data_IF_244409167220
#
_entry.id   IF_244409167220
#
_cell.length_a   1.000
_cell.length_b   1.000
_cell.length_c   1.000
_cell.angle_alpha   90.00
_cell.angle_beta   90.00
_cell.angle_gamma   90.00
#
_symmetry.space_group_name_H-M   'P 1'
#
loop_
_entity.id
_entity.type
_entity.pdbx_description
1 polymer ?
#
# COMPACT_ATOMS: atom_id res chain seq x y z
N UNK A 1 7.09 8.22 2.32
CA UNK A 1 6.10 8.01 3.45
C UNK A 1 7.18 8.65 4.75
N UNK A 2 7.99 7.72 5.16
CA UNK A 2 8.99 7.74 6.17
C UNK A 2 9.63 9.53 6.58
N UNK A 3 10.41 9.41 4.88
CA UNK A 3 10.85 11.07 4.82
C UNK A 3 9.81 12.15 5.19
N UNK A 4 8.72 12.04 4.15
CA UNK A 4 6.78 12.71 4.65
C UNK A 4 7.02 12.89 6.00
N UNK A 5 7.32 12.15 6.75
CA UNK A 5 6.25 11.48 8.08
C UNK A 5 7.57 12.65 9.20
N UNK A 6 9.15 11.96 9.29
CA UNK A 6 9.99 12.90 9.61
C UNK A 6 9.99 14.13 9.18
N UNK A 7 9.87 15.17 7.59
CA UNK A 7 9.61 16.39 7.95
C UNK A 7 8.62 17.09 7.89
N UNK A 8 7.08 16.35 8.13
CA UNK A 8 6.30 16.71 8.56
C UNK A 8 5.85 16.66 10.34
N UNK A 9 6.80 16.03 10.98
CA UNK A 9 7.09 15.88 12.65
C UNK A 9 8.16 17.19 12.62
N UNK A 10 8.46 17.54 11.74
CA UNK A 10 9.75 18.67 12.31
C UNK A 10 9.41 19.56 11.81
N UNK A 11 8.39 20.56 11.28
CA UNK A 11 7.59 21.10 11.00
C UNK A 11 6.40 21.87 12.05
N UNK A 12 5.65 20.43 12.46
CA UNK A 12 4.68 20.72 13.86
C UNK A 12 5.58 20.40 14.65
N UNK A 13 6.73 21.01 14.87
CA UNK A 13 7.93 20.63 16.15
C UNK A 13 6.85 19.62 17.11
N UNK A 14 7.46 18.56 16.79
CA UNK A 14 7.24 17.26 17.27
C UNK A 14 7.79 16.65 17.28
N UNK A 15 8.24 15.05 18.05
CA UNK A 15 9.43 14.17 18.11
C UNK A 15 8.76 13.27 17.04
N UNK A 16 9.25 12.19 16.22
CA UNK A 16 8.70 11.34 15.90
C UNK A 16 9.42 9.92 16.10
N UNK A 17 8.37 8.79 16.17
CA UNK A 17 8.72 7.65 16.59
C UNK A 17 8.06 6.90 15.70
N UNK A 18 9.25 6.06 14.38
CA UNK A 18 8.74 4.84 13.89
C UNK A 18 8.51 3.63 14.70
N UNK A 19 7.51 2.99 14.42
CA UNK A 19 6.85 2.19 15.04
C UNK A 19 6.86 0.32 13.97
N UNK A 20 7.19 -0.06 13.86
CA UNK A 20 6.87 -1.44 13.33
C UNK A 20 5.79 -2.12 14.00
N UNK A 21 4.49 -2.47 13.21
CA UNK A 21 3.66 -3.17 14.11
C UNK A 21 2.93 -4.76 12.73
N UNK A 22 2.31 -5.44 13.15
CA UNK A 22 1.88 -6.47 12.63
C UNK A 22 1.14 -6.00 11.82
N UNK A 23 0.77 -5.92 10.45
CA UNK A 23 -0.48 -5.35 10.00
C UNK A 23 -1.99 -5.39 10.05
N UNK A 24 -2.40 -6.63 10.72
CA UNK A 24 -3.00 -7.06 10.98
C UNK A 24 -3.76 -6.53 12.64
N UNK A 25 -2.63 -6.11 12.95
CA UNK A 25 -2.84 -5.26 14.66
C UNK A 25 -2.85 -3.88 14.19
N UNK A 26 -3.20 -3.57 13.52
CA UNK A 26 -3.17 -1.79 13.28
C UNK A 26 -4.34 -1.13 13.83
N UNK A 27 -5.28 -1.93 13.90
CA UNK A 27 -6.63 -1.11 14.67
C UNK A 27 -6.42 -1.18 15.97
N UNK A 28 -5.62 -2.28 16.49
CA UNK A 28 -5.75 -2.07 18.06
C UNK A 28 -4.33 -1.86 18.64
N UNK A 29 -3.64 -0.95 17.41
CA UNK A 29 -2.43 -0.32 18.34
C UNK A 29 -2.82 1.36 18.11
N UNK A 30 -3.90 1.46 16.90
CA UNK A 30 -4.20 2.58 17.25
C UNK A 30 -5.28 3.21 18.70
N UNK A 31 -6.07 1.79 18.88
CA UNK A 31 -6.76 2.01 19.84
C UNK A 31 -6.30 1.90 20.62
N UNK A 32 -5.22 1.40 21.11
CA UNK A 32 -4.17 1.23 22.46
C UNK A 32 -3.01 2.66 22.61
N UNK A 33 -3.22 3.30 21.80
CA UNK A 33 -2.67 4.70 21.17
C UNK A 33 -1.04 4.22 21.50
N UNK A 34 -0.56 3.22 20.79
CA UNK A 34 0.62 2.52 20.72
C UNK A 34 1.52 3.18 19.91
N UNK A 35 0.45 3.55 18.64
CA UNK A 35 0.95 4.54 17.44
C UNK A 35 -0.56 5.15 17.27
N UNK A 36 0.39 6.34 16.73
CA UNK A 36 -0.86 7.83 16.87
C UNK A 36 -0.96 8.20 15.52
N UNK A 37 -1.11 7.20 14.47
CA UNK A 37 -1.37 7.35 13.21
C UNK A 37 -0.38 6.25 12.41
N UNK A 38 -1.13 5.81 11.05
CA UNK A 38 -0.69 5.27 10.22
C UNK A 38 -0.33 6.03 8.82
N UNK A 39 1.16 5.92 8.31
CA UNK A 39 1.66 6.55 7.65
C UNK A 39 2.55 5.85 6.64
N UNK A 40 1.94 4.77 5.93
CA UNK A 40 2.94 4.13 5.07
C UNK A 40 2.30 3.71 3.99
N UNK A 41 1.62 4.44 3.14
CA UNK A 41 1.16 4.02 2.10
C UNK A 41 -0.42 3.41 2.43
N UNK A 42 -1.00 4.26 3.70
CA UNK A 42 -2.74 3.45 3.82
C UNK A 42 -3.55 4.00 2.56
N UNK A 43 -4.04 2.60 2.24
CA UNK A 43 -5.25 3.05 1.31
C UNK A 43 -6.29 3.56 2.16
N UNK A 44 -6.82 4.44 1.86
CA UNK A 44 -8.16 5.46 2.26
C UNK A 44 -9.35 4.42 1.61
N UNK A 45 -9.31 4.02 0.71
CA UNK A 45 -10.36 3.73 0.06
C UNK A 45 -11.10 2.08 0.11
N UNK A 46 -12.11 2.28 0.30
CA UNK A 46 -12.88 1.23 1.05
C UNK A 46 -13.12 0.98 3.10
N UNK A 47 -11.98 1.99 3.56
CA UNK A 47 -11.90 2.16 4.85
C UNK A 47 -12.27 3.91 5.20
N UNK A 48 -13.36 4.72 4.67
CA UNK A 48 -13.59 5.75 4.37
C UNK A 48 -14.25 6.17 6.30
N UNK A 49 -14.99 4.89 6.20
CA UNK A 49 -15.69 5.17 7.56
C UNK A 49 -14.99 4.70 8.62
N UNK A 50 -14.09 4.21 8.50
CA UNK A 50 -13.41 3.30 9.96
C UNK A 50 -12.14 3.86 10.75
N UNK A 51 -11.67 5.22 9.85
CA UNK A 51 -10.80 6.29 10.26
C UNK A 51 -10.82 7.42 10.13
N UNK A 52 -10.30 8.60 11.08
CA UNK A 52 -10.32 10.16 10.15
C UNK A 52 -8.94 9.81 9.76
N UNK A 53 -9.28 10.52 8.18
CA UNK A 53 -7.94 10.78 7.23
C UNK A 53 -7.70 12.02 6.84
N UNK A 54 -6.48 12.32 5.96
CA UNK A 54 -6.03 13.06 5.55
C UNK A 54 -6.66 13.50 4.68
N UNK A 55 -6.60 14.62 3.33
CA UNK A 55 -6.97 14.42 2.16
C UNK A 55 -6.20 13.67 1.53
N UNK A 56 -6.53 12.63 0.55
CA UNK A 56 -5.26 11.83 -0.29
C UNK A 56 -3.91 12.73 -0.60
N UNK A 57 -3.12 11.72 -0.48
CA UNK A 57 -1.80 12.73 -0.98
C UNK A 57 -1.19 11.53 -2.60
N UNK A 58 -1.30 10.85 -2.99
CA UNK A 58 -1.22 9.70 -3.95
C UNK A 58 -2.00 8.99 -3.97
N UNK A 59 -1.82 8.56 -5.51
CA UNK A 59 -2.42 7.39 -6.54
C UNK A 59 -1.80 6.28 -6.17
N UNK A 60 -2.30 5.70 -5.97
CA UNK A 60 -1.44 3.90 -6.02
C UNK A 60 -2.23 3.01 -6.65
N UNK A 61 -2.17 1.46 -7.26
CA UNK A 61 -2.62 0.57 -7.06
C UNK A 61 -2.29 -0.88 -6.53
N UNK A 62 -3.09 -1.47 -6.42
CA UNK A 62 -3.04 -3.36 -5.85
C UNK A 62 -3.12 -3.95 -7.86
N UNK A 63 -2.02 -4.89 -7.59
CA UNK A 63 -1.23 -5.53 -8.65
C UNK A 63 -0.85 -6.87 -8.55
N UNK A 64 -0.66 -7.27 -9.84
CA UNK A 64 -0.34 -8.91 -9.52
C UNK A 64 1.25 -8.95 -10.34
N UNK A 65 1.82 -9.66 -9.30
CA UNK A 65 3.28 -9.98 -9.59
C UNK A 65 3.02 -11.67 -9.57
N UNK A 66 4.35 -11.99 -10.52
CA UNK A 66 4.01 -13.45 -10.72
C UNK A 66 5.82 -13.47 -11.74
N UNK A 67 6.41 -15.02 -11.47
CA UNK A 67 7.29 -14.81 -12.33
C UNK A 67 7.45 -15.00 -13.72
N UNK A 68 8.97 -14.27 -14.31
CA UNK A 68 8.31 -13.72 -15.85
C UNK A 68 8.56 -14.74 -16.44
N UNK A 69 8.82 -15.96 -16.21
CA UNK A 69 8.58 -17.30 -17.16
C UNK A 69 7.42 -18.14 -17.11
N UNK A 70 6.11 -17.88 -16.64
CA UNK A 70 4.85 -18.34 -15.49
C UNK A 70 4.34 -18.67 -16.61
N UNK A 71 4.25 -17.77 -18.04
CA UNK A 71 2.94 -17.76 -18.97
C UNK A 71 1.84 -16.64 -18.52
N UNK A 72 1.72 -16.01 -17.18
CA UNK A 72 0.54 -15.80 -17.03
C UNK A 72 0.54 -14.31 -17.30
N UNK A 73 -0.24 -13.66 -18.14
CA UNK A 73 -0.05 -12.05 -18.55
C UNK A 73 -1.33 -11.58 -18.06
N UNK A 74 -2.12 -12.33 -17.88
CA UNK A 74 -3.30 -11.17 -17.39
C UNK A 74 -3.76 -11.89 -16.06
N UNK A 75 -5.36 -11.24 -15.41
CA UNK A 75 -5.55 -11.64 -14.32
C UNK A 75 -6.37 -12.95 -14.51
N UNK A 76 -7.29 -13.51 -15.86
CA UNK A 76 -7.75 -14.54 -15.86
C UNK A 76 -6.85 -15.67 -15.98
N UNK A 77 -5.37 -15.31 -16.49
CA UNK A 77 -4.11 -16.35 -16.40
C UNK A 77 -4.09 -17.13 -15.03
N UNK A 78 -4.93 -16.11 -13.94
CA UNK A 78 -4.54 -16.53 -12.62
C UNK A 78 -6.12 -17.71 -12.56
N UNK A 79 -6.47 -18.10 -13.11
CA UNK A 79 -7.52 -19.48 -13.04
C UNK A 79 -6.70 -20.82 -12.57
N UNK A 80 -6.68 -21.55 -11.70
CA UNK A 80 -6.50 -22.89 -11.15
C UNK A 80 -5.09 -22.35 -10.62
N UNK A 81 -4.81 -21.17 -10.74
CA UNK A 81 -3.26 -21.18 -9.87
C UNK A 81 -3.52 -20.79 -8.14
N UNK A 82 -2.15 -20.89 -7.35
CA UNK A 82 -2.26 -20.71 -5.88
C UNK A 82 -1.89 -19.11 -6.00
N UNK A 83 -2.64 -17.96 -5.75
CA UNK A 83 -2.23 -16.62 -5.10
C UNK A 83 -2.26 -16.29 -4.03
N UNK A 84 -1.52 -15.65 -3.48
CA UNK A 84 -1.13 -14.96 -1.89
C UNK A 84 -1.13 -13.69 -1.90
N UNK A 85 -1.76 -13.12 -0.77
CA UNK A 85 -1.49 -11.53 -0.44
C UNK A 85 -1.09 -11.50 0.87
N UNK A 86 -1.02 -10.57 1.40
CA UNK A 86 -0.56 -9.96 2.81
C UNK A 86 -2.33 -9.90 3.44
N UNK A 87 -2.22 -10.49 4.61
CA UNK A 87 -3.24 -10.50 5.36
C UNK A 87 -4.25 -9.49 5.69
N UNK A 88 -5.03 -8.99 5.82
CA UNK A 88 -5.55 -7.44 5.66
C UNK A 88 -5.28 -6.24 4.94
N UNK A 89 -4.70 -6.45 3.81
CA UNK A 89 -4.14 -5.78 2.56
C UNK A 89 -5.44 -5.32 1.59
N UNK A 90 -4.81 -4.00 1.23
CA UNK A 90 -5.93 -3.69 0.18
C UNK A 90 -5.87 -4.80 -1.19
N UNK A 91 -5.14 -5.86 -1.24
CA UNK A 91 -4.96 -6.18 -2.58
C UNK A 91 -6.08 -7.67 -2.45
N UNK A 92 -6.19 -7.96 -0.62
CA UNK A 92 -7.11 -8.83 -0.24
C UNK A 92 -8.33 -8.60 -0.18
N UNK A 93 -8.45 -7.64 0.02
CA UNK A 93 -10.02 -6.44 0.27
C UNK A 93 -10.52 -6.45 -1.49
N UNK A 94 -9.46 -6.06 -2.33
CA UNK A 94 -9.71 -6.08 -3.81
C UNK A 94 -9.98 -7.13 -4.35
N UNK A 95 -9.60 -7.99 -4.31
CA UNK A 95 -9.70 -9.60 -4.61
C UNK A 95 -10.84 -10.11 -4.14
N UNK A 96 -11.30 -9.96 -3.14
CA UNK A 96 -12.86 -10.49 -2.13
C UNK A 96 -13.85 -9.42 -2.59
N UNK A 97 -13.61 -7.94 -3.06
CA UNK A 97 -15.02 -7.74 -3.77
C UNK A 97 -15.05 -8.33 -4.66
N UNK A 98 -16.98 -8.08 -4.74
CA UNK A 98 -17.70 -8.77 -5.53
C UNK A 98 -17.42 -8.33 -7.12
N UNK A 99 -17.01 -7.63 -7.51
CA UNK A 99 -16.62 -6.87 -8.77
C UNK A 99 -15.11 -8.47 -9.35
N UNK A 100 -14.64 -9.11 -8.34
CA UNK A 100 -13.54 -10.04 -8.51
C UNK A 100 -13.98 -11.35 -8.06
N UNK A 101 -15.57 -11.56 -8.18
CA UNK A 101 -15.86 -12.57 -6.97
C UNK A 101 -15.62 -14.26 -8.20
N UNK A 102 -15.84 -13.78 -9.41
CA UNK A 102 -15.73 -14.71 -10.63
C UNK A 102 -13.99 -15.11 -10.49
N UNK A 103 -13.13 -14.15 -10.45
CA UNK A 103 -11.42 -14.22 -10.75
C UNK A 103 -11.15 -15.45 -9.25
N UNK A 104 -11.61 -14.57 -8.14
CA UNK A 104 -11.40 -15.45 -6.70
C UNK A 104 -11.57 -16.74 -6.68
N UNK A 105 -13.22 -17.40 -7.67
CA UNK A 105 -13.26 -18.49 -7.34
C UNK A 105 -12.81 -19.50 -8.42
N UNK A 106 -11.92 -18.77 -9.40
CA UNK A 106 -11.43 -19.55 -10.81
C UNK A 106 -10.00 -20.05 -9.77
N UNK A 107 -9.63 -19.00 -8.86
CA UNK A 107 -8.18 -19.99 -7.85
C UNK A 107 -8.26 -20.91 -7.72
N UNK A 108 -6.99 -22.19 -7.65
CA UNK A 108 -6.74 -22.79 -7.07
C UNK A 108 -6.96 -22.81 -5.33
N UNK A 109 -5.80 -21.84 -5.09
CA UNK A 109 -5.91 -21.62 -3.95
C UNK A 109 -5.67 -20.01 -3.63
N UNK A 110 -6.33 -19.97 -2.95
CA UNK A 110 -6.23 -18.14 -2.14
C UNK A 110 -5.64 -18.21 -0.89
N UNK A 111 -4.10 -17.62 -1.08
CA UNK A 111 -3.70 -17.65 0.63
C UNK A 111 -3.11 -16.21 0.86
N UNK A 112 -3.07 -16.55 2.63
CA UNK A 112 -2.98 -15.09 3.27
C UNK A 112 -1.50 -15.13 4.35
N UNK A 113 -0.48 -14.42 3.87
CA UNK A 113 0.74 -14.43 4.78
C UNK A 113 0.53 -13.22 5.23
N UNK A 114 1.72 -13.01 6.77
CA UNK A 114 1.54 -11.86 7.89
C UNK A 114 2.27 -10.83 7.18
N UNK A 115 3.26 -11.10 6.18
CA UNK A 115 4.09 -10.07 5.46
C UNK A 115 4.59 -10.61 4.09
N UNK A 116 4.93 -9.58 3.03
CA UNK A 116 5.06 -9.34 1.98
C UNK A 116 6.60 -10.05 1.78
N UNK A 117 7.67 -9.86 2.24
CA UNK A 117 8.69 -10.47 2.17
C UNK A 117 8.66 -12.28 2.36
N UNK A 118 7.46 -12.64 3.17
CA UNK A 118 7.42 -14.15 3.11
C UNK A 118 6.48 -14.45 1.86
N UNK A 119 5.32 -13.64 1.45
CA UNK A 119 5.19 -14.10 -0.01
C UNK A 119 5.91 -13.97 -1.27
N UNK A 120 7.34 -12.88 -1.29
CA UNK A 120 7.95 -13.03 -2.04
C UNK A 120 9.09 -14.14 -2.12
N UNK A 121 9.70 -14.85 -1.12
CA UNK A 121 10.34 -16.41 -1.08
C UNK A 121 8.92 -16.97 -1.14
N UNK A 122 8.32 -17.66 -0.83
CA UNK A 122 6.95 -18.21 -1.32
C UNK A 122 6.83 -18.25 -3.05
N UNK A 123 6.20 -16.77 -3.99
CA UNK A 123 6.87 -17.06 -5.48
C UNK A 123 8.30 -17.19 -5.72
N UNK A 124 9.57 -16.99 -5.17
CA UNK A 124 10.28 -17.13 -5.50
C UNK A 124 10.57 -18.84 -5.77
N UNK A 125 10.15 -19.58 -4.69
CA UNK A 125 10.35 -21.05 -4.44
C UNK A 125 9.77 -21.93 -5.33
N UNK A 126 8.52 -20.96 -5.72
CA UNK A 126 7.48 -21.25 -6.76
C UNK A 126 5.92 -22.75 -5.42
N UNK A 127 6.27 -21.95 -4.38
CA UNK A 127 5.33 -22.62 -3.49
C UNK A 127 3.62 -21.81 -4.08
N UNK A 128 3.72 -20.78 -4.63
CA UNK A 128 2.76 -19.55 -5.09
C UNK A 128 3.22 -19.13 -6.87
N UNK A 129 1.93 -19.23 -7.39
CA UNK A 129 2.43 -18.89 -8.62
C UNK A 129 2.42 -17.26 -8.70
N UNK A 130 1.60 -16.89 -7.99
CA UNK A 130 1.68 -14.95 -8.52
C UNK A 130 0.74 -14.59 -6.76
N UNK A 131 1.50 -13.26 -6.39
CA UNK A 131 1.22 -12.50 -5.34
C UNK A 131 0.38 -11.24 -5.48
N UNK A 132 -0.93 -11.13 -5.17
CA UNK A 132 -1.74 -9.34 -5.14
C UNK A 132 -1.13 -8.93 -4.02
N UNK A 133 -0.17 -7.63 -4.12
CA UNK A 133 0.70 -6.62 -3.74
C UNK A 133 0.01 -4.89 -4.40
N UNK A 134 0.64 -4.04 -3.31
CA UNK A 134 1.02 -2.95 -3.68
C UNK A 134 2.04 -2.25 -4.90
N UNK A 135 1.58 -1.89 -5.94
CA UNK A 135 2.63 -1.44 -6.64
C UNK A 135 4.06 -0.94 -6.73
N UNK A 136 3.77 0.17 -5.65
CA UNK A 136 5.32 0.35 -4.83
C UNK A 136 5.96 -0.20 -4.34
N UNK A 137 5.40 -1.07 -3.11
CA UNK A 137 5.85 -2.01 -2.36
C UNK A 137 6.75 -3.36 -3.49
N UNK A 138 5.42 -3.36 -4.82
CA UNK A 138 6.26 -4.57 -5.90
C UNK A 138 7.90 -3.70 -6.52
N UNK A 139 7.82 -2.73 -7.21
CA UNK A 139 8.86 -2.36 -7.69
C UNK A 139 9.77 -2.12 -6.91
N UNK A 140 9.39 -1.59 -5.74
CA UNK A 140 10.91 -2.06 -4.45
C UNK A 140 11.83 -3.03 -4.47
N UNK A 141 10.30 -4.07 -4.23
CA UNK A 141 10.95 -5.20 -3.97
C UNK A 141 12.02 -6.26 -5.23
N UNK A 142 11.56 -5.92 -6.48
CA UNK A 142 12.06 -5.93 -7.44
C UNK A 142 12.88 -5.25 -8.29
N UNK A 143 13.55 -4.69 -7.70
CA UNK A 143 14.86 -3.58 -7.78
C UNK A 143 15.71 -4.77 -8.13
N UNK A 144 16.43 -5.39 -9.34
CA UNK A 144 17.71 -5.75 -9.55
C UNK A 144 17.00 -7.18 -9.91
N UNK A 145 16.24 -7.21 -10.02
CA UNK A 145 15.17 -8.86 -10.42
C UNK A 145 13.84 -8.58 -11.52
N UNK A 146 14.03 -7.95 -12.37
CA UNK A 146 12.73 -7.24 -13.29
C UNK A 146 13.37 -8.06 -14.56
N UNK A 147 13.94 -9.26 -14.40
CA UNK A 147 14.56 -10.30 -15.44
C UNK A 147 13.66 -11.55 -15.14
N UNK A 148 13.60 -11.28 -13.60
CA UNK A 148 12.75 -13.22 -13.19
C UNK A 148 11.42 -12.96 -12.61
N UNK A 149 11.07 -11.49 -12.41
CA UNK A 149 9.66 -10.95 -12.29
C UNK A 149 8.80 -10.22 -13.07
N UNK A 150 7.50 -10.50 -13.24
CA UNK A 150 6.93 -9.35 -13.89
C UNK A 150 5.25 -8.97 -13.42
N UNK A 151 5.24 -7.31 -13.27
CA UNK A 151 3.91 -6.92 -12.55
C UNK A 151 3.18 -7.19 -13.45
N UNK A 152 1.78 -7.66 -13.79
CA UNK A 152 0.97 -7.65 -14.66
C UNK A 152 0.18 -6.07 -14.98
N UNK A 153 0.15 -5.88 -16.09
CA UNK A 153 -0.36 -4.25 -16.40
C UNK A 153 -1.49 -4.07 -16.24
N UNK A 154 -2.49 -4.83 -15.97
CA UNK A 154 -4.00 -4.83 -15.88
C UNK A 154 -3.78 -4.96 -13.78
N UNK A 155 -4.24 -4.06 -13.24
CA UNK A 155 -4.43 -3.63 -11.81
C UNK A 155 -5.38 -4.43 -11.54
N UNK A 156 -5.54 -4.86 -10.20
CA UNK A 156 -6.33 -5.54 -9.22
C UNK A 156 -7.41 -4.24 -9.16
N UNK A 157 -6.82 -3.38 -8.52
CA UNK A 157 -7.74 -1.83 -8.14
C UNK A 157 -6.77 -0.58 -8.14
N UNK A 158 -7.36 0.25 -8.66
CA UNK A 158 -7.37 1.55 -8.41
C UNK A 158 -7.38 2.71 -7.02
N UNK A 159 -6.57 3.09 -6.20
CA UNK A 159 -7.14 3.43 -4.80
C UNK A 159 -5.80 4.46 -4.82
N UNK A 160 -6.28 5.58 -3.31
CA UNK A 160 -5.34 6.31 -3.07
C UNK A 160 -5.13 6.24 -1.49
N UNK A 161 -3.99 6.86 -1.41
CA UNK A 161 -3.30 7.03 0.18
C UNK A 161 -3.44 8.27 0.56
N UNK A 162 -3.88 8.18 1.87
CA UNK A 162 -3.84 8.98 2.66
C UNK A 162 -3.36 8.50 3.99
N UNK A 163 -3.06 9.81 5.13
CA UNK A 163 -2.73 9.31 6.40
C UNK A 163 -4.07 8.95 6.94
N UNK A 164 -4.06 7.61 7.84
CA UNK A 164 -4.72 7.33 8.93
C UNK A 164 -4.83 7.30 10.45
N UNK A 165 -6.06 7.98 10.62
CA UNK A 165 -5.86 8.19 12.22
C UNK A 165 -7.19 7.36 13.07
N UNK A 166 -7.14 7.40 14.20
CA UNK A 166 -8.05 6.67 15.43
C UNK A 166 -9.42 7.81 15.00
N UNK A 167 -10.63 7.12 14.86
CA UNK A 167 -11.72 7.45 14.02
C UNK A 167 -12.01 8.63 15.24
N UNK A 168 -12.09 9.95 14.88
CA UNK A 168 -12.60 11.08 15.83
C UNK A 168 -10.80 11.70 16.46
N UNK A 169 -9.51 11.87 15.73
CA UNK A 169 -8.39 11.99 16.34
C UNK A 169 -8.21 13.17 15.30
N UNK A 170 -9.52 14.24 15.09
CA UNK A 170 -9.13 15.62 13.92
C UNK A 170 -8.62 16.07 14.46
N UNK A 171 -7.93 17.02 15.24
CA UNK A 171 -6.93 17.86 15.72
C UNK A 171 -5.27 17.37 15.42
N UNK A 172 -4.94 15.69 15.68
CA UNK A 172 -3.83 16.11 15.08
C UNK A 172 -3.84 15.58 13.29
N UNK A 173 -4.89 15.05 12.92
CA UNK A 173 -5.41 15.03 11.56
C UNK A 173 -4.90 16.23 10.89
N UNK A 174 -5.61 17.14 11.04
CA UNK A 174 -5.74 18.55 10.94
C UNK A 174 -4.35 19.41 10.86
N UNK A 175 -3.62 18.79 11.47
CA UNK A 175 -2.47 19.57 11.88
C UNK A 175 -1.30 18.62 10.52
N UNK A 176 -1.68 17.39 10.57
CA UNK A 176 -0.75 16.61 9.54
C UNK A 176 -1.40 17.16 8.31
N UNK A 177 -2.51 17.51 7.94
CA UNK A 177 -3.04 17.84 6.71
C UNK A 177 -2.57 19.02 6.61
N UNK A 178 -2.29 20.06 7.10
CA UNK A 178 -2.11 21.14 6.62
C UNK A 178 -0.22 21.03 6.73
N UNK A 179 0.36 20.43 7.65
CA UNK A 179 1.43 20.22 7.01
C UNK A 179 2.05 19.61 5.57
N UNK A 180 0.85 18.76 5.19
CA UNK A 180 1.83 18.31 3.78
C UNK A 180 0.68 19.15 3.27
N UNK A 181 -0.02 20.13 2.67
CA UNK A 181 -0.37 21.18 1.90
C UNK A 181 0.87 21.92 1.90
N UNK A 182 1.51 22.74 3.30
CA UNK A 182 2.57 23.68 3.17
C UNK A 182 4.02 22.87 2.60
N UNK A 183 4.40 21.65 2.50
CA UNK A 183 5.05 21.13 1.91
C UNK A 183 4.78 20.30 -0.20
N UNK A 184 3.46 20.75 -0.21
CA UNK A 184 3.09 20.77 -1.35
C UNK A 184 3.65 22.05 -2.05
N UNK A 185 3.02 23.18 -1.43
CA UNK A 185 3.08 24.59 -1.87
C UNK A 185 4.54 25.23 -1.71
N UNK A 186 5.37 24.58 -0.83
CA UNK A 186 6.91 24.67 -1.07
C UNK A 186 7.83 24.12 -1.96
N UNK A 187 7.33 22.83 -2.22
CA UNK A 187 7.71 22.06 -3.19
C UNK A 187 8.58 21.07 -2.83
N UNK A 188 8.35 20.85 -1.24
CA UNK A 188 9.24 19.82 -0.18
C UNK A 188 8.74 18.57 -0.60
N UNK A 189 7.65 18.50 -1.27
CA UNK A 189 6.62 17.11 -1.34
C UNK A 189 7.34 16.57 -2.76
N UNK A 190 7.47 17.08 -3.55
CA UNK A 190 8.00 17.01 -5.26
C UNK A 190 9.00 16.76 -4.80
N UNK A 191 9.85 17.26 -4.13
CA UNK A 191 11.67 17.02 -4.22
C UNK A 191 11.47 15.57 -3.21
N UNK A 192 10.53 15.32 -2.32
CA UNK A 192 10.47 13.96 -1.44
C UNK A 192 10.58 13.11 -2.47
N UNK A 193 9.55 13.35 -3.39
CA UNK A 193 8.65 12.14 -4.25
C UNK A 193 10.10 12.08 -5.29
N UNK A 194 10.25 13.38 -6.42
CA UNK A 194 11.00 13.16 -6.88
C UNK A 194 12.94 12.11 -6.64
N UNK A 195 13.38 12.18 -5.51
CA UNK A 195 14.06 11.19 -5.43
C UNK A 195 13.69 10.15 -5.36
N UNK A 196 12.69 9.46 -5.31
CA UNK A 196 12.33 7.60 -5.32
C UNK A 196 11.71 7.35 -5.86
N UNK A 197 10.93 8.55 -7.04
CA UNK A 197 10.46 7.99 -8.28
C UNK A 197 10.70 8.73 -9.45
N UNK A 198 11.28 9.49 -9.11
CA UNK A 198 11.91 10.48 -10.49
C UNK A 198 10.84 11.18 -11.09
N UNK A 199 10.01 11.52 -10.38
CA UNK A 199 8.60 12.69 -10.60
C UNK A 199 7.71 12.91 -9.38
N UNK A 200 7.27 13.83 -9.55
CA UNK A 200 6.08 14.58 -8.38
C UNK A 200 4.93 13.68 -8.59
N UNK A 201 4.80 12.76 -7.63
CA UNK A 201 3.19 11.81 -7.06
C UNK A 201 1.98 12.33 -6.57
N UNK A 202 2.22 13.88 -6.11
CA UNK A 202 1.72 14.59 -5.58
C UNK A 202 0.38 14.54 -6.44
N UNK A 203 -1.21 14.35 -5.53
CA UNK A 203 -2.29 14.44 -5.81
C UNK A 203 -3.07 15.92 -5.38
N UNK A 204 -2.42 16.48 -4.06
CA UNK A 204 -2.87 17.65 -3.36
C UNK A 204 -3.18 18.77 -4.10
N UNK A 205 -2.76 19.24 -4.96
CA UNK A 205 -2.89 20.17 -5.60
C UNK A 205 -4.51 20.41 -6.14
N UNK A 206 -4.22 19.08 -6.85
CA UNK A 206 -5.76 18.71 -8.12
C UNK A 206 -7.65 18.93 -7.38
#
# INVERSE_FOLDING_TARGET
DIEMAKEGAKRMGKEIKLQPIDWDAKDMELEAGTIDCIWNGFTMNGREEDYTWTAPYMDNSQVVVTKADSGITTLEDLAGKIVEVQKESSAQSALEDKDHADLLASFKEFLMVDQYNTAFMDLESGAVDAIGIDIGVAKFQLQGKEEEFTILDEPISSEQYAVGFLKGNDELCDEVEKTLKEMEADGTFAKISDSYFGYDVSILGE
#
